data_IF_038051162239
#
_entry.id   IF_038051162239
#
_cell.length_a   1.000
_cell.length_b   1.000
_cell.length_c   1.000
_cell.angle_alpha   90.00
_cell.angle_beta   90.00
_cell.angle_gamma   90.00
#
_symmetry.space_group_name_H-M   'P 1'
#
loop_
_entity.id
_entity.type
_entity.pdbx_description
1 polymer ?
#
# COMPACT_ATOMS: atom_id res chain seq x y z
N UNK A 1 -4.70 -10.42 29.41
CA UNK A 1 -5.22 -8.99 30.12
C UNK A 1 -3.54 -8.48 29.97
N UNK A 2 -3.52 -6.80 29.55
CA UNK A 2 -2.01 -6.79 29.43
C UNK A 2 -0.67 -7.16 28.42
N UNK A 3 -1.92 -7.72 27.39
CA UNK A 3 -0.78 -8.65 26.19
C UNK A 3 -0.67 -7.23 25.16
N UNK A 4 0.31 -7.53 24.71
CA UNK A 4 0.73 -6.20 23.11
C UNK A 4 0.18 -6.97 22.10
N UNK A 5 -0.73 -5.97 21.29
CA UNK A 5 -1.48 -6.31 20.33
C UNK A 5 -1.34 -5.40 19.65
N UNK A 6 -1.24 -6.04 17.87
CA UNK A 6 -1.58 -5.08 16.98
C UNK A 6 -3.31 -5.52 16.48
N UNK A 7 -3.74 -3.67 15.68
CA UNK A 7 -5.13 -4.43 15.60
C UNK A 7 -5.37 -3.97 13.78
N UNK A 8 -6.04 -4.67 13.43
CA UNK A 8 -6.89 -4.90 12.28
C UNK A 8 -7.64 -3.63 12.13
N UNK A 9 -7.25 -2.76 11.07
CA UNK A 9 -8.01 -1.41 11.07
C UNK A 9 -9.38 -1.97 10.17
N UNK A 10 -8.97 -3.01 9.53
CA UNK A 10 -10.71 -3.19 8.75
C UNK A 10 -10.92 -4.49 9.49
N UNK A 11 -11.82 -4.43 10.71
CA UNK A 11 -12.60 -5.24 11.64
C UNK A 11 -13.67 -6.46 10.75
N UNK A 12 -13.36 -7.55 11.18
CA UNK A 12 -14.23 -7.99 10.40
C UNK A 12 -14.87 -9.29 11.35
N UNK A 13 -15.94 -9.95 11.05
CA UNK A 13 -16.45 -10.91 11.86
C UNK A 13 -15.70 -12.38 11.67
N UNK A 14 -15.65 -12.69 10.26
CA UNK A 14 -14.83 -13.79 10.40
C UNK A 14 -15.79 -14.95 9.43
N UNK A 15 -17.07 -15.06 10.20
CA UNK A 15 -18.14 -16.21 9.38
C UNK A 15 -18.96 -16.04 8.37
N UNK A 16 -19.35 -14.32 7.55
CA UNK A 16 -19.71 -14.33 6.64
C UNK A 16 -19.69 -14.52 5.15
N UNK A 17 -20.19 -15.01 4.55
CA UNK A 17 -20.06 -15.37 2.52
C UNK A 17 -18.65 -14.05 2.48
N UNK A 18 -18.26 -13.55 2.67
CA UNK A 18 -17.08 -11.96 2.02
C UNK A 18 -16.00 -12.59 3.13
N UNK A 19 -15.63 -12.88 4.28
CA UNK A 19 -14.89 -12.89 5.21
C UNK A 19 -13.80 -14.42 4.77
N UNK A 20 -15.03 -15.35 4.80
CA UNK A 20 -15.24 -16.91 4.62
C UNK A 20 -14.04 -17.01 3.25
N UNK A 21 -14.24 -16.07 2.17
CA UNK A 21 -13.62 -15.88 1.20
C UNK A 21 -12.27 -14.95 0.84
N UNK A 22 -11.91 -14.50 1.81
CA UNK A 22 -11.28 -13.57 2.28
C UNK A 22 -10.69 -12.15 1.72
N UNK A 23 -12.55 -12.30 1.19
CA UNK A 23 -12.75 -10.67 0.82
C UNK A 23 -13.40 -9.55 2.48
N UNK A 24 -12.59 -9.76 3.03
CA UNK A 24 -12.99 -9.00 5.18
C UNK A 24 -13.25 -8.24 4.77
N UNK A 25 -12.59 -6.87 3.93
CA UNK A 25 -13.35 -5.71 4.08
C UNK A 25 -14.65 -5.49 3.31
N UNK A 26 -15.35 -6.29 2.63
CA UNK A 26 -16.69 -6.74 2.43
C UNK A 26 -17.63 -7.49 3.83
N UNK A 27 -17.05 -7.35 4.68
CA UNK A 27 -17.50 -7.90 5.89
C UNK A 27 -19.22 -7.23 6.43
N UNK A 28 -20.21 -8.31 5.79
CA UNK A 28 -21.32 -7.59 5.93
C UNK A 28 -22.14 -6.92 7.32
N UNK A 29 -21.13 -7.46 8.19
CA UNK A 29 -21.81 -7.12 9.81
C UNK A 29 -21.35 -5.39 10.02
N UNK A 30 -22.10 -4.82 10.82
CA UNK A 30 -22.27 -3.66 11.04
C UNK A 30 -21.09 -3.16 11.72
N UNK A 31 -20.00 -3.97 12.39
CA UNK A 31 -18.84 -3.53 13.04
C UNK A 31 -17.89 -4.22 11.99
N UNK A 32 -18.14 -4.53 11.15
CA UNK A 32 -16.77 -5.26 10.17
C UNK A 32 -16.80 -4.00 8.76
N UNK A 33 -15.74 -4.69 7.93
CA UNK A 33 -15.05 -3.69 7.08
C UNK A 33 -14.74 -2.76 7.52
N UNK A 34 -14.87 -1.15 7.01
CA UNK A 34 -14.39 0.05 7.13
C UNK A 34 -15.10 0.39 8.35
N UNK A 35 -15.25 -0.08 9.66
CA UNK A 35 -15.95 0.22 10.79
C UNK A 35 -14.97 0.88 11.70
N UNK A 36 -14.17 0.23 12.15
CA UNK A 36 -13.40 1.31 13.21
C UNK A 36 -12.55 2.95 12.65
N UNK A 37 -13.05 3.20 13.61
CA UNK A 37 -12.92 5.44 13.28
C UNK A 37 -13.97 5.74 11.73
N UNK A 38 -14.35 5.20 11.77
CA UNK A 38 -15.52 5.25 10.70
C UNK A 38 -17.16 5.47 11.26
N UNK A 39 -17.50 3.98 11.29
CA UNK A 39 -19.18 3.65 11.57
C UNK A 39 -19.03 3.29 13.27
N UNK A 40 -18.14 2.68 13.55
CA UNK A 40 -17.73 3.01 15.25
C UNK A 40 -16.75 3.66 15.95
N UNK A 41 -16.97 3.86 17.19
CA UNK A 41 -15.36 4.61 17.57
C UNK A 41 -14.26 3.98 17.50
N UNK A 42 -13.38 5.04 17.05
CA UNK A 42 -11.61 4.74 16.79
C UNK A 42 -10.85 4.39 17.74
N UNK A 43 -9.37 4.58 17.30
CA UNK A 43 -8.31 4.35 18.67
C UNK A 43 -7.51 5.46 18.89
N UNK A 44 -8.52 7.18 18.42
CA UNK A 44 -7.65 8.02 18.86
C UNK A 44 -8.25 8.50 20.42
N UNK A 45 -7.98 7.68 21.21
CA UNK A 45 -8.66 7.28 22.78
C UNK A 45 -7.75 6.56 23.46
N UNK A 46 -8.01 6.50 25.00
CA UNK A 46 -7.23 6.03 26.15
C UNK A 46 -7.81 4.51 25.62
N UNK A 47 -8.46 4.22 25.40
CA UNK A 47 -9.41 3.02 25.43
C UNK A 47 -10.18 2.68 24.04
N UNK A 48 -10.36 1.75 23.45
CA UNK A 48 -10.40 1.57 22.21
C UNK A 48 -11.31 0.03 22.22
N UNK A 49 -12.57 -0.33 22.05
CA UNK A 49 -12.97 -1.19 22.01
C UNK A 49 -13.46 -1.94 20.69
N UNK A 50 -12.45 -2.85 20.27
CA UNK A 50 -12.04 -3.78 19.67
C UNK A 50 -13.33 -4.62 18.88
N UNK A 51 -13.80 -5.04 17.65
CA UNK A 51 -14.89 -5.98 17.22
C UNK A 51 -14.50 -7.25 17.11
N UNK A 52 -14.82 -8.22 17.28
CA UNK A 52 -14.62 -9.62 17.00
C UNK A 52 -12.92 -9.62 16.95
N UNK A 53 -12.56 -9.40 18.87
CA UNK A 53 -11.42 -9.96 19.15
C UNK A 53 -10.20 -10.62 18.74
N UNK A 54 -11.05 -11.91 18.49
CA UNK A 54 -10.13 -13.27 18.66
C UNK A 54 -10.01 -12.95 16.96
N UNK A 55 -10.47 -12.75 16.20
CA UNK A 55 -10.00 -12.28 14.52
C UNK A 55 -9.12 -11.14 14.24
N UNK A 56 -9.60 -10.18 15.05
CA UNK A 56 -9.01 -8.81 14.94
C UNK A 56 -7.93 -8.30 15.27
N UNK A 57 -7.24 -9.00 16.53
CA UNK A 57 -6.21 -8.82 17.54
C UNK A 57 -5.00 -9.37 17.22
N UNK A 58 -4.01 -9.49 16.83
CA UNK A 58 -2.77 -9.96 16.45
C UNK A 58 -1.86 -9.49 17.72
N UNK A 59 -1.03 -10.82 18.28
CA UNK A 59 -0.22 -10.72 19.56
C UNK A 59 0.83 -9.90 18.63
N UNK A 60 1.41 -9.04 19.28
CA UNK A 60 2.84 -8.83 18.83
C UNK A 60 4.20 -9.84 19.46
N UNK A 61 4.89 -10.37 18.42
CA UNK A 61 5.98 -10.68 19.09
C UNK A 61 7.16 -10.10 19.96
N UNK A 62 7.50 -10.90 21.05
CA UNK A 62 8.26 -9.91 21.72
C UNK A 62 10.06 -9.32 21.19
N UNK A 63 10.04 -9.62 20.10
CA UNK A 63 11.43 -9.43 19.31
C UNK A 63 10.84 -7.96 18.50
N UNK A 64 9.62 -7.72 18.59
CA UNK A 64 8.75 -7.09 17.73
C UNK A 64 8.73 -5.51 18.55
N UNK A 65 9.19 -4.22 18.02
CA UNK A 65 9.07 -2.87 18.95
C UNK A 65 7.40 -2.46 18.64
N UNK A 66 7.35 -1.79 19.51
CA UNK A 66 5.56 -1.03 19.40
C UNK A 66 5.53 -0.41 18.03
N UNK A 67 7.04 0.64 17.61
CA UNK A 67 6.69 1.33 16.45
C UNK A 67 7.05 0.67 14.98
N UNK A 68 7.58 -0.75 15.06
CA UNK A 68 7.72 -1.79 14.17
C UNK A 68 6.54 -2.26 13.76
N UNK A 69 5.60 -2.43 15.04
CA UNK A 69 4.36 -3.19 15.20
C UNK A 69 3.07 -2.07 14.90
N UNK A 70 3.02 -0.78 14.88
CA UNK A 70 2.07 0.52 14.45
C UNK A 70 1.45 0.04 13.00
N UNK A 71 2.59 0.16 12.12
CA UNK A 71 2.36 -0.05 10.82
C UNK A 71 2.41 -0.69 10.04
N UNK A 72 1.88 -2.27 10.96
CA UNK A 72 1.56 -3.74 10.37
C UNK A 72 0.02 -3.55 10.18
N UNK A 73 -0.76 -2.89 11.34
CA UNK A 73 -2.24 -2.59 11.32
C UNK A 73 -3.19 -2.21 10.30
N UNK A 74 -2.67 -1.30 9.21
CA UNK A 74 -2.91 -0.71 7.58
C UNK A 74 -1.74 -0.12 6.81
N UNK A 75 -0.55 0.40 7.13
CA UNK A 75 0.30 0.98 5.87
C UNK A 75 0.81 0.03 5.44
N UNK A 76 1.78 -0.98 6.80
CA UNK A 76 2.55 -1.84 5.66
C UNK A 76 1.66 -3.32 5.29
N UNK A 77 0.54 -3.56 5.74
CA UNK A 77 -0.34 -4.69 4.94
C UNK A 77 -0.79 -3.70 3.57
N UNK A 78 -1.49 -2.74 3.76
CA UNK A 78 -1.68 -2.58 2.24
C UNK A 78 -0.91 -2.16 1.31
N UNK A 79 0.70 -1.70 1.78
CA UNK A 79 2.20 -2.21 1.05
C UNK A 79 2.36 -3.28 0.84
N UNK A 80 2.34 -4.40 1.54
CA UNK A 80 2.21 -5.52 1.04
C UNK A 80 1.20 -6.01 0.32
N UNK A 81 -0.01 -5.70 0.47
CA UNK A 81 -1.07 -6.09 -0.65
C UNK A 81 -1.15 -5.95 -2.11
N UNK A 82 -0.67 -4.38 -2.23
CA UNK A 82 -0.83 -3.67 -2.98
C UNK A 82 0.63 -4.46 -4.38
N UNK A 83 1.93 -4.71 -3.29
CA UNK A 83 2.99 -5.41 -3.80
C UNK A 83 2.71 -6.53 -4.33
N UNK A 84 1.69 -7.83 -3.60
CA UNK A 84 1.08 -9.10 -4.34
C UNK A 84 0.15 -8.71 -5.24
N UNK A 85 -0.63 -7.94 -5.11
CA UNK A 85 -1.79 -7.90 -6.05
C UNK A 85 -1.32 -7.14 -7.68
N UNK A 86 0.03 -6.98 -7.60
CA UNK A 86 1.20 -6.03 -8.98
C UNK A 86 1.48 -7.16 -9.70
N UNK A 87 1.10 -8.60 -9.05
CA UNK A 87 1.86 -9.93 -9.65
C UNK A 87 3.22 -9.35 -9.59
N UNK A 88 4.22 -8.73 -8.87
CA UNK A 88 5.53 -8.36 -9.39
C UNK A 88 6.36 -9.89 -9.04
N UNK A 89 7.66 -9.97 -10.50
CA UNK A 89 8.03 -11.09 -10.55
C UNK A 89 9.40 -10.31 -10.66
N UNK A 90 10.79 -12.06 -10.01
CA UNK A 90 11.55 -11.74 -10.18
C UNK A 90 12.50 -10.90 -11.78
N UNK A 91 13.69 -9.97 -11.47
CA UNK A 91 13.87 -8.95 -12.58
C UNK A 91 13.22 -7.89 -13.34
N UNK A 92 11.55 -7.65 -12.64
CA UNK A 92 10.40 -6.90 -13.23
C UNK A 92 11.26 -5.49 -13.09
N UNK A 93 10.46 -4.56 -13.68
CA UNK A 93 10.95 -3.11 -13.30
C UNK A 93 9.34 -2.39 -12.68
N UNK A 94 9.62 -2.13 -11.51
CA UNK A 94 8.34 -1.98 -10.71
C UNK A 94 8.44 -0.25 -10.50
N UNK A 95 7.40 0.21 -11.07
CA UNK A 95 7.28 1.75 -10.51
C UNK A 95 6.16 1.92 -9.59
N UNK A 96 6.68 2.73 -8.45
CA UNK A 96 5.63 3.08 -7.09
C UNK A 96 5.56 5.13 -7.84
N UNK A 97 4.03 5.46 -7.78
CA UNK A 97 3.82 6.61 -7.83
C UNK A 97 3.38 7.30 -5.99
N UNK A 98 3.82 8.05 -5.81
CA UNK A 98 3.97 8.51 -4.81
C UNK A 98 4.97 8.09 -3.38
N UNK A 99 5.70 8.74 -2.85
CA UNK A 99 6.79 8.68 -2.01
C UNK A 99 5.85 8.94 -0.54
N UNK A 100 4.62 8.89 0.11
CA UNK A 100 3.91 8.96 1.08
C UNK A 100 3.87 7.58 1.87
N UNK A 101 3.39 7.84 3.35
CA UNK A 101 3.66 6.25 3.92
C UNK A 101 3.05 5.16 2.89
N UNK A 102 2.43 5.35 2.47
CA UNK A 102 1.94 4.08 1.86
C UNK A 102 3.03 3.85 0.68
N UNK A 103 2.90 4.71 -0.30
CA UNK A 103 3.99 4.22 -1.12
C UNK A 103 5.55 4.04 -0.87
N UNK A 104 6.20 4.32 0.50
CA UNK A 104 6.68 3.97 0.97
C UNK A 104 6.95 2.64 1.28
N UNK A 105 5.99 1.78 2.13
CA UNK A 105 5.59 0.77 2.35
C UNK A 105 5.51 -0.29 0.98
N UNK A 106 4.80 0.50 0.16
CA UNK A 106 4.78 -0.81 -1.08
C UNK A 106 5.86 -0.65 -1.63
N UNK A 107 6.75 0.24 -1.94
CA UNK A 107 8.24 0.09 -2.08
C UNK A 107 9.36 -1.02 -1.59
N UNK A 108 9.05 -0.57 -0.18
CA UNK A 108 9.51 -1.91 0.67
C UNK A 108 9.12 -3.05 0.71
N UNK A 109 7.92 -3.52 0.41
CA UNK A 109 7.18 -4.94 -0.13
C UNK A 109 7.54 -5.42 -1.38
N UNK A 110 8.07 -4.15 -2.70
CA UNK A 110 8.17 -4.74 -3.65
C UNK A 110 9.05 -5.16 -3.67
N UNK A 111 10.58 -4.88 -2.66
CA UNK A 111 11.41 -5.49 -3.09
C UNK A 111 11.72 -7.01 -2.46
N UNK A 112 10.77 -7.20 -1.94
CA UNK A 112 10.71 -8.81 -1.13
C UNK A 112 10.61 -9.68 -1.95
N UNK A 113 10.12 -9.15 -4.03
CA UNK A 113 9.95 -10.17 -4.90
C UNK A 113 11.37 -9.68 -6.11
N UNK A 114 12.61 -9.36 -5.76
CA UNK A 114 13.60 -8.88 -6.34
C UNK A 114 13.22 -8.57 -7.52
N UNK A 115 12.62 -7.23 -7.58
CA UNK A 115 12.98 -6.32 -9.13
C UNK A 115 13.98 -6.06 -9.68
N UNK A 116 14.40 -6.32 -10.63
CA UNK A 116 15.47 -5.45 -11.57
C UNK A 116 15.78 -3.94 -11.25
N UNK A 117 14.79 -3.40 -11.19
CA UNK A 117 14.45 -1.53 -11.08
C UNK A 117 13.44 -1.28 -9.87
N UNK A 118 13.45 -0.93 -9.28
CA UNK A 118 12.54 0.30 -8.24
C UNK A 118 12.88 0.91 -8.96
N UNK A 119 11.69 1.83 -9.14
CA UNK A 119 11.26 3.58 -9.64
C UNK A 119 10.23 4.01 -8.67
N UNK A 120 10.67 5.15 -8.06
CA UNK A 120 9.53 6.09 -7.44
C UNK A 120 9.81 7.11 -7.78
N UNK A 121 8.60 7.21 -8.02
CA UNK A 121 8.12 9.08 -8.89
C UNK A 121 7.56 9.82 -7.66
N UNK A 122 7.92 10.80 -7.57
CA UNK A 122 7.39 11.77 -6.49
C UNK A 122 7.73 13.17 -6.15
N UNK A 123 6.81 13.91 -6.41
CA UNK A 123 6.68 15.53 -6.90
C UNK A 123 7.74 16.05 -5.61
N UNK A 124 7.23 15.99 -4.76
CA UNK A 124 7.46 16.94 -3.02
C UNK A 124 9.37 16.49 -3.18
N UNK A 125 10.13 17.39 -3.69
CA UNK A 125 11.58 17.00 -3.04
C UNK A 125 12.30 16.55 -1.97
N UNK A 126 11.74 16.81 -0.65
CA UNK A 126 12.22 16.66 0.31
C UNK A 126 11.15 14.94 0.59
N UNK A 127 10.49 14.48 -0.17
CA UNK A 127 10.08 13.14 0.11
C UNK A 127 11.23 12.16 -0.68
N UNK A 128 12.06 12.68 -1.84
CA UNK A 128 12.86 12.32 -2.83
C UNK A 128 13.58 12.12 -2.51
N UNK A 129 13.98 13.29 -1.49
CA UNK A 129 15.45 12.73 -1.01
C UNK A 129 15.39 11.84 0.49
N UNK A 130 14.39 11.50 0.53
CA UNK A 130 14.17 10.94 1.98
C UNK A 130 14.12 9.28 1.37
N UNK A 131 13.32 9.01 0.11
CA UNK A 131 13.44 7.88 -0.50
C UNK A 131 14.39 7.19 -0.72
N UNK A 132 15.44 8.09 -1.00
CA UNK A 132 16.91 7.85 -1.79
C UNK A 132 17.64 7.62 -0.63
N UNK A 133 17.70 8.49 0.58
CA UNK A 133 18.82 7.66 1.86
C UNK A 133 17.71 6.34 2.09
N UNK A 134 16.48 5.61 1.67
CA UNK A 134 16.54 4.53 2.73
C UNK A 134 16.03 3.72 1.60
N UNK A 135 16.17 3.50 0.37
CA UNK A 135 16.04 2.62 -0.95
C UNK A 135 17.39 3.39 -1.58
N UNK A 136 18.86 3.24 -1.18
CA UNK A 136 19.89 3.26 -2.53
C UNK A 136 20.05 2.57 -3.31
N UNK A 137 18.81 1.47 -3.65
CA UNK A 137 19.05 1.01 -5.15
C UNK A 137 17.83 1.58 -5.76
N UNK A 138 16.64 2.52 -5.28
CA UNK A 138 15.69 2.82 -6.03
C UNK A 138 16.26 4.25 -7.13
N UNK A 139 15.41 3.67 -7.81
CA UNK A 139 15.20 5.23 -8.95
C UNK A 139 14.81 6.16 -8.74
N UNK A 140 15.11 7.48 -8.15
CA UNK A 140 13.55 8.24 -7.67
C UNK A 140 13.76 9.46 -8.68
N UNK A 141 12.78 9.54 -8.88
CA UNK A 141 12.58 10.73 -9.99
C UNK A 141 11.36 11.73 -9.95
N UNK A 142 11.33 12.83 -10.48
CA UNK A 142 10.03 14.03 -10.61
C UNK A 142 9.18 13.35 -11.59
N UNK A 143 7.71 13.83 -11.53
CA UNK A 143 6.92 13.48 -12.56
C UNK A 143 7.38 14.07 -14.13
N UNK A 144 8.06 14.61 -14.43
CA UNK A 144 8.44 15.44 -15.69
C UNK A 144 9.91 14.76 -16.07
N UNK A 145 10.36 13.57 -15.55
CA UNK A 145 11.56 12.69 -15.42
C UNK A 145 11.18 11.83 -16.04
N UNK A 146 10.15 10.62 -15.39
CA UNK A 146 9.64 9.50 -14.86
C UNK A 146 9.16 8.91 -17.14
N UNK A 147 8.71 9.83 -17.97
CA UNK A 147 8.30 8.77 -18.86
C UNK A 147 9.13 8.63 -19.84
N UNK A 148 10.32 9.83 -19.65
CA UNK A 148 11.60 9.93 -20.27
C UNK A 148 12.29 8.51 -19.81
N UNK A 149 12.65 8.50 -18.65
CA UNK A 149 12.89 7.46 -18.39
C UNK A 149 12.34 6.01 -18.83
N UNK A 150 11.14 5.88 -18.86
CA UNK A 150 10.63 4.20 -18.79
C UNK A 150 10.72 3.79 -20.33
N UNK A 151 10.54 4.92 -20.97
CA UNK A 151 10.68 4.75 -22.20
C UNK A 151 12.21 4.18 -23.02
N UNK A 152 13.29 4.28 -21.92
CA UNK A 152 14.35 3.60 -21.85
C UNK A 152 14.73 2.49 -21.27
N UNK A 153 13.52 1.76 -20.42
CA UNK A 153 13.45 0.75 -20.06
C UNK A 153 13.57 -0.44 -21.38
N UNK A 154 13.50 -1.83 -20.81
CA UNK A 154 13.73 -2.74 -22.29
C UNK A 154 12.49 -2.95 -22.79
N UNK A 155 10.97 -3.20 -22.34
CA UNK A 155 9.70 -3.54 -22.87
C UNK A 155 9.03 -1.52 -22.80
N UNK A 156 9.75 -0.56 -22.78
CA UNK A 156 9.29 0.81 -23.30
C UNK A 156 7.92 1.28 -21.68
N UNK A 157 8.19 0.80 -20.65
CA UNK A 157 7.55 0.88 -19.72
C UNK A 157 7.44 0.13 -18.40
N UNK A 158 7.23 0.26 -17.11
CA UNK A 158 7.28 -0.55 -16.11
C UNK A 158 6.73 -1.81 -16.32
N UNK A 159 7.02 -3.19 -15.48
CA UNK A 159 6.49 -4.46 -15.62
C UNK A 159 5.06 -4.34 -14.94
N UNK A 160 5.23 -3.88 -13.40
CA UNK A 160 4.02 -3.21 -12.21
C UNK A 160 4.16 -1.97 -12.32
N UNK A 161 3.28 -1.37 -11.98
CA UNK A 161 2.90 -0.06 -11.69
C UNK A 161 1.99 -0.03 -10.29
N UNK A 162 2.76 0.77 -8.89
CA UNK A 162 1.37 0.91 -8.13
C UNK A 162 1.61 2.31 -7.67
N UNK A 163 -0.07 2.78 -8.12
CA UNK A 163 -0.20 4.52 -7.49
C UNK A 163 -0.37 4.65 -6.21
N UNK A 164 -0.02 5.42 -5.52
CA UNK A 164 0.04 5.86 -4.09
C UNK A 164 -0.47 6.82 -3.30
N UNK A 165 -0.62 8.24 -4.99
CA UNK A 165 -0.22 9.56 -4.44
C UNK A 165 -1.75 10.07 -5.08
N UNK A 166 -2.53 9.12 -5.33
CA UNK A 166 -4.17 9.71 -5.27
C UNK A 166 -4.56 11.29 -6.43
N UNK A 167 -3.85 11.56 -7.04
CA UNK A 167 -4.54 12.14 -8.10
C UNK A 167 -4.37 11.90 -9.42
N UNK A 168 -5.12 13.00 -10.46
CA UNK A 168 -5.64 12.77 -12.02
C UNK A 168 -4.45 12.58 -12.35
N UNK A 169 -3.12 13.58 -12.16
CA UNK A 169 -1.52 13.28 -12.76
C UNK A 169 -1.09 11.93 -12.51
N UNK A 170 -0.84 11.64 -11.24
CA UNK A 170 -0.31 10.08 -11.16
C UNK A 170 -1.31 9.13 -11.45
N UNK A 171 -2.53 9.22 -11.54
CA UNK A 171 -3.29 8.22 -12.14
C UNK A 171 -2.77 7.82 -13.86
N UNK A 172 -2.84 8.95 -14.39
CA UNK A 172 -2.42 9.85 -15.85
C UNK A 172 -0.58 8.87 -16.13
N UNK A 173 -0.18 9.43 -15.08
CA UNK A 173 1.50 8.74 -15.26
C UNK A 173 1.34 7.24 -14.99
N UNK A 174 0.65 6.40 -14.33
CA UNK A 174 0.67 4.95 -14.04
C UNK A 174 0.05 4.44 -15.28
N UNK A 175 -1.16 4.66 -15.88
CA UNK A 175 -1.13 4.45 -17.17
C UNK A 175 -0.36 4.18 -18.53
N UNK A 176 0.16 5.37 -18.45
CA UNK A 176 1.59 6.03 -19.67
C UNK A 176 2.61 5.09 -18.89
N UNK A 177 3.07 5.41 -17.81
CA UNK A 177 4.39 4.53 -17.48
C UNK A 177 4.25 2.83 -17.46
N UNK A 178 2.90 2.42 -17.56
CA UNK A 178 3.06 1.16 -17.56
C UNK A 178 3.26 0.45 -19.26
N UNK A 179 4.07 -1.05 -19.24
CA UNK A 179 4.07 -1.60 -20.94
C UNK A 179 2.74 -2.35 -20.84
N UNK A 180 2.82 -2.24 -22.40
CA UNK A 180 1.60 -3.21 -22.71
C UNK A 180 1.48 -4.92 -21.96
N UNK A 181 0.73 -4.92 -21.37
CA UNK A 181 0.24 -6.12 -20.29
C UNK A 181 0.68 -5.82 -19.20
N UNK A 182 1.11 -5.09 -18.56
CA UNK A 182 1.82 -4.92 -17.16
C UNK A 182 0.79 -4.44 -16.11
N UNK A 183 0.31 -4.84 -14.96
CA UNK A 183 0.07 -4.77 -13.64
C UNK A 183 -0.26 -3.30 -13.09
N UNK A 184 -1.39 -2.57 -13.49
CA UNK A 184 -1.54 -1.29 -12.50
C UNK A 184 -2.51 -1.06 -11.63
N UNK A 185 -1.77 -1.19 -10.36
CA UNK A 185 -2.44 -1.56 -8.75
C UNK A 185 -2.68 0.07 -8.38
N UNK A 186 -4.22 0.36 -8.17
CA UNK A 186 -4.40 1.69 -7.37
C UNK A 186 -4.64 1.49 -6.02
N UNK A 187 -4.29 1.72 -5.17
CA UNK A 187 -4.19 1.99 -3.66
C UNK A 187 -4.17 3.59 -2.99
N UNK A 188 -4.11 4.50 -3.93
CA UNK A 188 -5.14 5.44 -3.19
C UNK A 188 -6.07 5.76 -3.71
N UNK A 189 -6.73 6.90 -2.61
CA UNK A 189 -8.31 7.07 -2.81
C UNK A 189 -8.33 8.43 -3.47
N UNK A 190 -9.40 7.95 -4.19
CA UNK A 190 -10.07 9.45 -5.48
C UNK A 190 -10.84 10.27 -4.87
N UNK A 191 -11.27 11.27 -5.14
CA UNK A 191 -12.27 12.17 -4.05
C UNK A 191 -12.91 11.94 -5.72
N UNK A 192 -12.63 11.72 -6.80
CA UNK A 192 -14.00 12.05 -8.11
C UNK A 192 -12.92 11.21 -9.24
N UNK A 193 -13.37 9.88 -9.54
CA UNK A 193 -12.98 9.26 -10.83
C UNK A 193 -14.02 9.36 -12.07
N UNK A 194 -15.09 9.72 -11.34
CA UNK A 194 -16.54 9.46 -12.01
C UNK A 194 -16.77 10.38 -13.18
N UNK A 195 -15.67 11.24 -13.16
CA UNK A 195 -15.79 12.47 -14.36
C UNK A 195 -14.40 11.88 -15.45
N UNK A 196 -13.95 10.78 -15.36
CA UNK A 196 -12.93 10.58 -16.30
C UNK A 196 -13.59 10.02 -18.02
#
# INVERSE_FOLDING_TARGET
RGDRVAVNVETYCGECFFCRNGWVNNCTDRSGGWALGCRIDGGQAQFARIPFADTNLIPIPAHVSDEQALFTGDLLSTGYWSAKIAEIREGDTVLILGAGPTGYCAALCALLYNPARLIVCEKIPSRRAFIEAHFPSAKVVSPEELLPLLQKTEHGGADAVIEAAGSEESFRLAWQGARPNAVVVIVAMYLSLIHI
#
